data_IF_293363038065
#
_entry.id   IF_293363038065
#
_cell.length_a   1.000
_cell.length_b   1.000
_cell.length_c   1.000
_cell.angle_alpha   90.00
_cell.angle_beta   90.00
_cell.angle_gamma   90.00
#
_symmetry.space_group_name_H-M   'P 1'
#
loop_
_entity.id
_entity.type
_entity.pdbx_description
1 polymer ?
#
# COMPACT_ATOMS: atom_id res chain seq x y z
N UNK A 1 13.53 19.09 0.85
CA UNK A 1 12.89 18.57 1.36
C UNK A 1 11.17 18.85 1.41
N UNK A 2 10.49 17.34 1.94
CA UNK A 2 8.65 18.14 2.10
C UNK A 2 8.66 17.25 3.40
N UNK A 3 7.90 18.39 4.57
CA UNK A 3 7.62 17.95 5.54
C UNK A 3 6.36 16.88 5.63
N UNK A 4 6.22 15.80 6.48
CA UNK A 4 5.07 15.16 6.14
C UNK A 4 4.95 14.22 7.38
N UNK A 5 3.29 14.40 7.70
CA UNK A 5 2.93 13.59 8.73
C UNK A 5 1.63 12.75 8.41
N UNK A 6 2.11 11.31 8.50
CA UNK A 6 1.20 10.33 7.80
C UNK A 6 0.59 9.55 8.86
N UNK A 7 -0.49 9.95 9.99
CA UNK A 7 -1.18 8.87 10.84
C UNK A 7 -2.12 8.08 10.30
N UNK A 8 -1.48 7.23 9.37
CA UNK A 8 -2.20 5.39 9.36
C UNK A 8 -3.35 5.39 10.22
N UNK A 9 -4.82 5.34 10.16
CA UNK A 9 -5.56 4.20 10.83
C UNK A 9 -6.03 3.01 10.46
N UNK A 10 -5.02 2.54 10.21
CA UNK A 10 -5.34 0.62 9.98
C UNK A 10 -4.93 0.07 10.92
N UNK A 11 -6.07 -0.28 11.81
CA UNK A 11 -5.92 -1.53 12.65
C UNK A 11 -5.77 -2.68 12.00
N UNK A 12 -4.99 -3.53 11.82
CA UNK A 12 -4.97 -4.60 11.42
C UNK A 12 -4.14 -5.54 11.81
N UNK A 13 -4.73 -6.75 11.49
CA UNK A 13 -4.47 -8.40 12.06
C UNK A 13 -4.02 -9.25 11.05
N UNK A 14 -2.52 -9.63 11.22
CA UNK A 14 -1.75 -10.05 10.26
C UNK A 14 -1.88 -11.78 10.60
N UNK A 15 -3.09 -12.75 9.94
CA UNK A 15 -3.16 -13.86 10.55
C UNK A 15 -2.66 -15.00 9.24
N UNK A 16 -2.39 -15.88 10.35
CA UNK A 16 -2.00 -17.68 9.13
C UNK A 16 -0.97 -16.59 8.39
N UNK A 17 0.00 -16.65 8.73
CA UNK A 17 0.91 -16.02 7.34
C UNK A 17 1.48 -17.80 6.55
N UNK A 18 2.26 -17.45 5.42
CA UNK A 18 2.98 -18.25 5.11
C UNK A 18 4.16 -18.53 5.68
N UNK A 19 4.89 -19.42 5.63
CA UNK A 19 6.59 -19.39 6.47
C UNK A 19 6.90 -20.35 5.98
N UNK A 20 8.00 -20.04 4.92
CA UNK A 20 9.06 -20.87 4.70
C UNK A 20 9.68 -22.21 5.56
N UNK A 21 9.85 -21.67 7.11
CA UNK A 21 9.87 -23.16 7.84
C UNK A 21 9.25 -24.17 7.82
N UNK A 22 7.93 -23.60 7.58
CA UNK A 22 6.99 -25.10 7.96
C UNK A 22 7.50 -26.00 6.55
N UNK A 23 7.29 -27.60 7.02
CA UNK A 23 7.33 -28.81 6.02
C UNK A 23 5.94 -29.04 5.30
N UNK A 24 5.90 -29.77 4.89
CA UNK A 24 4.53 -30.11 3.68
C UNK A 24 4.27 -29.41 2.73
N UNK A 25 3.12 -30.42 2.07
CA UNK A 25 2.58 -29.76 1.00
C UNK A 25 1.47 -28.06 1.41
N UNK A 26 2.28 -26.76 0.44
CA UNK A 26 1.22 -25.72 0.69
C UNK A 26 -0.06 -25.98 0.08
N UNK A 27 -0.88 -24.48 0.24
CA UNK A 27 -2.60 -24.65 -0.30
C UNK A 27 -1.84 -24.88 -1.70
N UNK A 28 -3.52 -24.41 -2.48
CA UNK A 28 -3.15 -24.09 -3.86
C UNK A 28 -2.65 -22.47 -4.15
N UNK A 29 -2.28 -22.26 -4.94
CA UNK A 29 -1.36 -21.15 -5.02
C UNK A 29 -0.46 -20.27 -4.06
N UNK A 30 0.13 -21.12 -3.14
CA UNK A 30 0.37 -20.68 -2.20
C UNK A 30 2.04 -21.42 -2.04
N UNK A 31 3.51 -20.69 -1.74
CA UNK A 31 4.77 -21.03 -1.98
C UNK A 31 4.83 -22.27 -0.70
N UNK A 32 4.22 -21.67 0.38
CA UNK A 32 4.73 -22.18 1.64
C UNK A 32 3.36 -22.73 2.46
N UNK A 33 3.58 -23.14 3.54
CA UNK A 33 2.64 -23.85 4.48
C UNK A 33 2.44 -22.79 5.40
N UNK A 34 1.52 -22.57 5.68
CA UNK A 34 0.92 -21.58 6.59
C UNK A 34 0.92 -21.83 8.09
N UNK A 35 1.35 -20.69 8.74
CA UNK A 35 1.57 -20.85 10.48
C UNK A 35 2.65 -21.24 11.07
N UNK A 36 3.24 -21.18 12.26
CA UNK A 36 4.37 -21.35 12.28
C UNK A 36 4.87 -22.71 12.94
N UNK A 37 5.90 -22.63 12.50
CA UNK A 37 7.20 -23.78 12.48
C UNK A 37 7.20 -24.64 13.74
N UNK A 38 6.83 -25.69 14.11
CA UNK A 38 6.55 -26.49 15.26
C UNK A 38 8.47 -27.00 15.18
N UNK A 39 9.23 -26.76 16.03
CA UNK A 39 10.33 -27.67 15.57
C UNK A 39 10.55 -28.83 16.66
N UNK A 40 11.19 -30.19 16.88
CA UNK A 40 11.18 -31.18 17.70
C UNK A 40 12.60 -30.80 18.31
N UNK A 41 12.28 -30.54 19.27
CA UNK A 41 13.85 -30.22 20.23
C UNK A 41 14.55 -29.12 20.08
N UNK A 42 13.73 -27.67 19.53
CA UNK A 42 14.59 -27.09 19.19
C UNK A 42 13.77 -25.28 19.07
N UNK A 43 14.49 -24.40 19.23
CA UNK A 43 13.44 -22.72 19.00
C UNK A 43 13.22 -22.50 18.09
N UNK A 44 11.80 -22.06 18.06
CA UNK A 44 11.52 -21.75 16.48
C UNK A 44 11.31 -20.15 16.97
N UNK A 45 11.91 -19.66 15.91
CA UNK A 45 11.96 -18.04 15.81
C UNK A 45 10.72 -17.48 14.55
N UNK A 46 9.67 -17.00 15.21
CA UNK A 46 9.44 -15.82 14.32
C UNK A 46 9.40 -14.62 14.34
N UNK A 47 9.74 -14.02 13.08
CA UNK A 47 10.65 -12.41 12.54
C UNK A 47 8.81 -11.85 12.21
N UNK A 48 9.03 -10.64 12.88
CA UNK A 48 7.78 -9.99 11.66
C UNK A 48 8.47 -8.74 11.23
N UNK A 49 8.30 -8.29 9.62
CA UNK A 49 8.84 -7.72 9.13
C UNK A 49 7.55 -6.66 8.42
N UNK A 50 8.31 -5.68 8.49
CA UNK A 50 7.24 -4.17 8.41
C UNK A 50 7.73 -3.68 7.23
N UNK A 51 7.18 -3.59 5.64
CA UNK A 51 7.84 -2.71 4.89
C UNK A 51 7.08 -1.19 4.70
N UNK A 52 8.11 -0.48 4.75
CA UNK A 52 7.90 0.81 5.43
C UNK A 52 7.74 1.76 3.71
N UNK A 53 7.73 1.28 2.59
CA UNK A 53 7.15 1.18 1.51
C UNK A 53 6.21 1.18 0.98
N UNK A 54 5.00 0.35 1.23
CA UNK A 54 3.21 0.50 1.30
C UNK A 54 3.06 1.20 0.46
N UNK A 55 3.00 2.78 1.55
CA UNK A 55 2.58 4.11 1.47
C UNK A 55 2.61 4.46 0.07
N UNK A 56 3.79 3.94 -0.57
CA UNK A 56 4.15 4.49 -1.71
C UNK A 56 3.58 4.15 -3.31
N UNK A 57 3.05 2.98 -2.85
CA UNK A 57 3.29 1.90 -4.16
C UNK A 57 1.81 2.42 -4.88
N UNK A 58 2.48 1.74 -6.27
CA UNK A 58 1.74 2.67 -7.73
C UNK A 58 0.39 1.39 -7.85
N UNK A 59 0.60 0.28 -7.11
CA UNK A 59 -0.38 -0.93 -7.21
C UNK A 59 -0.99 -1.19 -6.20
N UNK A 60 -1.77 -2.00 -5.82
CA UNK A 60 -2.47 -3.24 -4.72
C UNK A 60 -2.07 -4.05 -4.65
N UNK A 61 -1.09 -4.18 -5.96
CA UNK A 61 -0.90 -5.84 -6.43
C UNK A 61 0.64 -6.09 -5.31
N UNK A 62 1.26 -6.97 -5.76
CA UNK A 62 2.64 -7.68 -5.10
C UNK A 62 4.08 -6.79 -5.89
N UNK A 63 4.81 -5.87 -5.19
CA UNK A 63 5.93 -5.22 -5.51
C UNK A 63 6.02 -4.42 -6.93
N UNK A 64 4.75 -3.06 -6.32
CA UNK A 64 4.98 -2.23 -7.74
C UNK A 64 6.24 -1.13 -7.21
N UNK A 65 5.74 -0.09 -8.42
CA UNK A 65 7.23 1.22 -8.64
C UNK A 65 6.65 1.84 -7.31
N UNK A 66 7.53 2.59 -6.91
CA UNK A 66 7.32 3.50 -5.48
C UNK A 66 7.27 5.07 -6.42
N UNK A 67 6.71 6.18 -5.88
CA UNK A 67 6.50 6.94 -5.71
C UNK A 67 5.92 7.80 -4.53
N UNK A 68 6.69 9.40 -4.75
CA UNK A 68 6.04 10.51 -3.61
C UNK A 68 5.86 11.67 -4.09
N UNK A 69 6.09 11.60 -5.17
CA UNK A 69 5.58 13.26 -5.67
C UNK A 69 4.06 13.30 -5.98
N UNK A 70 3.32 12.65 -6.24
CA UNK A 70 1.83 12.46 -6.42
C UNK A 70 1.19 13.13 -4.24
N UNK A 71 1.69 12.35 -3.46
CA UNK A 71 1.88 13.06 -2.12
C UNK A 71 2.25 14.45 -1.89
N UNK A 72 3.64 15.11 -2.37
CA UNK A 72 3.83 16.06 -2.80
C UNK A 72 3.05 17.22 -3.52
N UNK A 73 2.31 16.37 -4.31
CA UNK A 73 1.94 17.56 -5.13
C UNK A 73 0.42 18.45 -4.14
N UNK A 74 0.13 17.78 -3.41
CA UNK A 74 -1.12 18.31 -2.43
C UNK A 74 0.14 19.63 -1.60
N UNK A 75 0.79 20.00 -1.87
CA UNK A 75 1.45 20.73 -1.31
C UNK A 75 1.50 22.07 -2.48
N UNK A 76 0.89 21.87 -3.28
CA UNK A 76 0.96 22.62 -4.59
C UNK A 76 0.00 23.86 -4.38
N UNK A 77 0.45 25.33 -4.16
CA UNK A 77 -0.59 26.27 -3.49
C UNK A 77 -0.80 26.52 -1.92
N UNK A 78 -0.26 25.58 -1.06
CA UNK A 78 -0.01 25.88 0.43
C UNK A 78 1.08 26.50 0.62
N UNK A 79 0.51 27.45 1.86
CA UNK A 79 1.51 28.38 2.37
C UNK A 79 2.94 27.43 2.56
N UNK A 80 4.16 27.86 2.63
CA UNK A 80 5.52 27.99 2.81
C UNK A 80 5.91 27.03 4.12
N UNK A 81 6.12 25.73 4.44
CA UNK A 81 6.22 25.24 5.73
C UNK A 81 5.03 24.12 5.91
N UNK A 82 4.02 24.52 5.07
CA UNK A 82 2.86 23.61 5.61
C UNK A 82 3.45 21.97 5.46
N UNK A 83 2.99 21.15 6.64
CA UNK A 83 3.27 19.80 6.67
C UNK A 83 2.13 18.63 5.58
N UNK A 84 2.77 17.87 4.73
CA UNK A 84 2.04 17.08 4.31
C UNK A 84 1.06 16.00 4.93
N UNK A 85 -0.40 16.09 5.27
CA UNK A 85 -0.74 15.21 5.68
C UNK A 85 -1.77 14.40 5.47
N UNK A 86 -3.20 13.61 5.49
CA UNK A 86 -3.94 12.66 4.51
C UNK A 86 -5.02 13.66 4.35
N UNK A 87 -5.52 14.83 5.42
CA UNK A 87 -6.26 15.74 4.96
C UNK A 87 -6.02 16.48 3.63
N UNK A 88 -4.99 16.83 3.08
CA UNK A 88 -4.60 17.20 2.20
C UNK A 88 -4.42 16.23 0.76
N UNK A 89 -4.85 15.27 0.66
CA UNK A 89 -5.32 13.98 -0.12
C UNK A 89 -6.67 13.59 0.16
N UNK A 90 -7.35 13.96 0.77
CA UNK A 90 -8.76 13.58 0.82
C UNK A 90 -9.54 14.22 -0.28
N UNK A 91 -10.36 12.93 -1.07
CA UNK A 91 -10.64 12.78 -2.34
C UNK A 91 -10.03 13.47 -3.59
N UNK A 92 -8.49 13.03 -3.54
CA UNK A 92 -7.68 13.23 -4.56
C UNK A 92 -7.97 11.65 -5.66
N UNK A 93 -8.01 11.87 -6.76
CA UNK A 93 -8.65 10.25 -7.62
C UNK A 93 -6.66 9.89 -7.61
N UNK A 94 -6.97 8.39 -7.38
CA UNK A 94 -5.48 7.79 -7.19
C UNK A 94 -5.12 7.35 -8.64
N UNK A 95 -6.55 7.47 -9.51
CA UNK A 95 -6.21 6.95 -10.77
C UNK A 95 -6.11 8.03 -12.03
N UNK A 96 -6.27 9.17 -11.70
CA UNK A 96 -5.79 10.24 -12.32
C UNK A 96 -5.46 11.58 -11.79
N UNK A 97 -4.06 11.56 -11.04
CA UNK A 97 -3.16 12.45 -10.17
C UNK A 97 -3.08 13.58 -10.66
N UNK A 98 -3.63 14.88 -9.90
CA UNK A 98 -3.39 16.12 -10.22
C UNK A 98 -2.80 17.28 -9.11
N UNK A 99 -2.22 17.69 -9.17
CA UNK A 99 -1.75 18.62 -8.19
C UNK A 99 -2.55 19.69 -7.37
N UNK A 100 -2.26 20.13 -6.14
CA UNK A 100 -3.18 20.95 -5.41
C UNK A 100 -3.60 22.41 -6.43
N UNK A 101 -3.08 22.73 -7.62
CA UNK A 101 -3.26 23.70 -8.51
C UNK A 101 -4.37 23.07 -9.47
N UNK A 102 -4.90 22.14 -9.51
CA UNK A 102 -5.64 21.18 -10.61
C UNK A 102 -5.19 20.79 -11.89
N UNK A 103 -3.01 20.66 -11.74
CA UNK A 103 -2.78 20.59 -13.33
C UNK A 103 -2.65 18.96 -13.15
N UNK A 104 -2.58 17.84 -14.05
CA UNK A 104 -2.13 16.88 -14.60
C UNK A 104 -0.56 16.62 -13.45
N UNK A 105 -0.56 15.49 -12.78
CA UNK A 105 0.80 15.21 -12.21
C UNK A 105 1.31 14.23 -13.69
N UNK A 106 2.76 14.50 -14.34
CA UNK A 106 3.02 13.94 -15.19
C UNK A 106 3.44 12.58 -14.41
N UNK A 107 4.36 11.91 -15.45
CA UNK A 107 4.98 10.14 -14.89
C UNK A 107 6.75 11.43 -14.89
N UNK A 108 7.23 10.85 -13.68
CA UNK A 108 8.72 10.84 -13.31
C UNK A 108 9.70 10.01 -12.83
N UNK A 109 10.43 9.39 -13.28
CA UNK A 109 11.33 8.48 -12.73
C UNK A 109 13.21 9.21 -12.67
N UNK A 110 13.95 8.40 -12.10
CA UNK A 110 15.11 9.01 -12.09
C UNK A 110 16.08 7.55 -12.71
N UNK A 111 15.77 7.06 -12.79
CA UNK A 111 16.08 5.82 -13.13
C UNK A 111 16.66 5.18 -14.53
N UNK A 112 15.59 5.63 -15.62
CA UNK A 112 16.28 5.86 -16.88
C UNK A 112 14.42 5.04 -17.20
N UNK A 113 13.82 4.28 -16.46
CA UNK A 113 12.86 3.33 -17.05
C UNK A 113 12.04 3.82 -17.73
N UNK A 114 11.54 3.43 -18.49
CA UNK A 114 10.22 3.46 -19.78
C UNK A 114 8.57 4.36 -19.07
N UNK A 115 8.67 5.26 -19.01
CA UNK A 115 7.38 5.70 -18.69
C UNK A 115 5.60 5.21 -19.34
N UNK A 116 5.44 4.97 -19.13
CA UNK A 116 3.54 5.18 -19.44
C UNK A 116 3.49 6.13 -20.27
N UNK A 117 2.66 5.64 -21.37
CA UNK A 117 2.68 6.88 -22.87
C UNK A 117 1.27 7.63 -22.45
N UNK A 118 0.72 7.50 -21.28
CA UNK A 118 -0.40 8.09 -20.51
C UNK A 118 0.19 9.61 -20.14
N UNK A 119 -0.25 10.95 -20.39
CA UNK A 119 0.64 11.99 -20.01
C UNK A 119 0.55 12.41 -18.28
N UNK A 120 -1.22 11.78 -18.26
CA UNK A 120 -1.37 12.10 -16.64
C UNK A 120 -0.91 10.18 -15.95
N UNK A 121 -0.78 10.44 -14.57
CA UNK A 121 -0.44 9.28 -13.61
C UNK A 121 -1.65 8.51 -13.45
N UNK A 122 -1.17 7.67 -13.22
CA UNK A 122 -2.28 7.14 -12.68
C UNK A 122 -1.97 5.60 -11.95
N UNK A 123 -2.61 5.28 -10.75
CA UNK A 123 -2.19 4.26 -10.32
C UNK A 123 -3.35 2.85 -10.65
N UNK A 124 -2.69 2.05 -10.20
CA UNK A 124 -3.77 0.22 -10.41
C UNK A 124 -4.16 0.11 -9.14
N UNK A 125 -5.83 0.55 -9.61
CA UNK A 125 -6.41 -0.28 -8.29
C UNK A 125 -7.10 -1.66 -8.54
N UNK A 126 -6.81 -2.18 -9.54
CA UNK A 126 -6.83 -3.89 -9.86
C UNK A 126 -8.15 -3.74 -9.88
N UNK A 127 -9.01 -4.71 -9.61
CA UNK A 127 -10.32 -4.95 -9.33
C UNK A 127 -11.33 -4.11 -8.53
N UNK A 128 -10.98 -3.34 -7.64
CA UNK A 128 -11.27 -2.33 -6.80
C UNK A 128 -12.03 -1.04 -7.23
N UNK A 129 -12.95 -0.73 -6.95
CA UNK A 129 -13.56 0.20 -7.93
C UNK A 129 -12.92 1.52 -7.54
N UNK A 130 -13.10 2.52 -7.93
CA UNK A 130 -12.66 3.92 -7.26
C UNK A 130 -13.86 4.91 -7.75
N UNK A 131 -14.22 5.79 -6.85
CA UNK A 131 -14.83 6.71 -6.65
C UNK A 131 -15.99 7.50 -5.67
N UNK A 132 -15.91 8.54 -5.50
CA UNK A 132 -16.34 9.75 -4.30
C UNK A 132 -17.32 9.05 -3.44
N UNK A 133 -18.23 8.25 -4.30
CA UNK A 133 -19.72 7.85 -3.49
C UNK A 133 -19.45 6.48 -2.85
N UNK A 134 -18.83 5.68 -3.14
CA UNK A 134 -18.52 4.69 -3.15
C UNK A 134 -18.42 3.97 -1.40
N UNK A 135 -18.94 3.17 -1.20
CA UNK A 135 -19.00 2.91 0.65
C UNK A 135 -17.56 2.10 0.28
N UNK A 136 -16.72 2.93 1.93
CA UNK A 136 -15.37 2.08 1.49
C UNK A 136 -15.12 0.77 1.77
N UNK A 137 -16.39 0.01 2.13
CA UNK A 137 -16.14 -1.49 2.40
C UNK A 137 -16.22 -2.01 0.82
N UNK A 138 -16.42 -1.43 -0.27
CA UNK A 138 -17.01 -2.13 -1.61
C UNK A 138 -15.91 -1.44 -2.74
N UNK A 139 -14.67 -0.18 -2.39
CA UNK A 139 -13.86 0.46 -3.37
C UNK A 139 -13.33 1.91 -2.84
N UNK A 140 -12.65 2.12 -3.08
CA UNK A 140 -11.72 3.56 -2.58
C UNK A 140 -12.49 4.89 -3.02
N UNK A 141 -13.23 5.47 -2.08
CA UNK A 141 -13.45 6.87 -2.40
C UNK A 141 -12.37 8.20 -2.89
N UNK A 142 -11.04 7.70 -2.91
CA UNK A 142 -10.07 8.54 -2.89
C UNK A 142 -8.51 7.44 -2.55
N UNK A 143 -7.73 8.95 -2.88
CA UNK A 143 -6.05 8.38 -2.43
C UNK A 143 -5.81 7.78 -1.25
N UNK A 144 -6.69 8.66 -0.28
CA UNK A 144 -6.35 8.25 1.13
C UNK A 144 -6.98 6.45 1.39
N UNK A 145 -8.14 6.38 0.87
CA UNK A 145 -8.95 5.15 1.02
C UNK A 145 -7.43 3.62 0.52
N UNK A 146 -7.12 4.19 -0.63
CA UNK A 146 -6.11 3.49 -1.46
C UNK A 146 -4.53 3.13 -0.54
N UNK A 147 -3.84 4.44 0.02
CA UNK A 147 -2.81 4.28 0.77
C UNK A 147 -3.44 3.54 2.30
N UNK A 148 -4.02 3.37 2.79
CA UNK A 148 -4.49 2.87 3.94
C UNK A 148 -4.68 1.59 3.70
N UNK A 149 -4.79 1.07 2.51
CA UNK A 149 -5.08 -0.42 1.65
C UNK A 149 -4.19 -1.14 1.52
N UNK A 150 -3.07 0.00 1.06
CA UNK A 150 -1.63 -0.87 0.77
C UNK A 150 -1.08 -1.12 2.04
N UNK A 151 -1.20 0.15 2.33
CA UNK A 151 -0.05 0.14 3.86
C UNK A 151 -0.55 -1.22 4.56
N UNK A 152 -1.89 -1.31 4.53
CA UNK A 152 -2.12 -2.25 5.76
C UNK A 152 -1.90 -4.01 5.59
N UNK A 153 -1.27 -3.83 4.45
CA UNK A 153 -0.35 -5.39 4.23
C UNK A 153 0.89 -5.42 3.91
N UNK A 154 1.62 -4.57 4.82
CA UNK A 154 3.05 -3.97 4.72
C UNK A 154 3.55 -5.25 5.67
N UNK A 155 3.26 -6.04 6.36
CA UNK A 155 3.43 -7.06 7.33
C UNK A 155 3.52 -8.61 6.56
N UNK A 156 4.49 -9.14 7.38
CA UNK A 156 5.07 -10.13 6.41
C UNK A 156 5.88 -10.83 7.52
N UNK A 157 5.35 -12.50 7.39
CA UNK A 157 6.15 -13.61 9.01
C UNK A 157 7.33 -14.33 8.18
N UNK A 158 8.66 -13.95 8.47
CA UNK A 158 9.83 -14.98 8.51
C UNK A 158 10.73 -14.58 7.41
N UNK A 159 10.33 -13.52 6.47
CA UNK A 159 11.12 -12.99 5.62
C UNK A 159 10.35 -12.39 4.52
N UNK A 160 10.66 -11.76 3.48
CA UNK A 160 9.95 -11.63 2.30
C UNK A 160 8.65 -11.77 1.51
N UNK A 161 8.77 -13.54 1.61
CA UNK A 161 7.41 -14.18 1.30
C UNK A 161 6.64 -14.90 2.38
N UNK A 162 6.40 -14.24 3.49
CA UNK A 162 5.65 -14.79 4.81
C UNK A 162 4.31 -14.02 4.68
N UNK A 163 3.95 -14.01 3.42
CA UNK A 163 2.59 -13.78 3.05
C UNK A 163 1.12 -13.83 3.75
N UNK A 164 0.64 -12.75 4.59
CA UNK A 164 -0.30 -13.21 5.92
C UNK A 164 -1.35 -12.78 5.29
N UNK A 165 -2.79 -13.36 5.80
CA UNK A 165 -3.95 -12.69 5.79
C UNK A 165 -4.62 -11.12 6.57
N UNK A 166 -4.29 -10.06 5.39
CA UNK A 166 -4.50 -9.01 5.86
C UNK A 166 -6.10 -9.09 6.53
N UNK A 167 -5.99 -9.23 7.80
CA UNK A 167 -7.41 -8.97 8.61
C UNK A 167 -7.49 -7.73 9.12
N UNK A 168 -8.23 -6.77 7.89
CA UNK A 168 -8.38 -4.98 8.33
C UNK A 168 -10.08 -4.82 9.02
N UNK A 169 -9.37 -4.18 10.27
CA UNK A 169 -9.94 -4.08 11.92
C UNK A 169 -10.73 -2.86 11.71
N UNK A 170 -11.02 -2.06 10.02
CA UNK A 170 -11.41 -0.60 9.75
C UNK A 170 -12.50 -1.01 8.32
N UNK A 171 -13.05 -0.49 7.79
CA UNK A 171 -13.97 -0.41 6.52
C UNK A 171 -13.22 -0.36 4.99
N UNK A 172 -13.35 -1.27 4.32
CA UNK A 172 -11.83 -1.52 3.77
C UNK A 172 -12.35 -2.32 2.42
N UNK A 173 -11.75 -2.79 0.97
CA UNK A 173 -12.01 -3.50 0.11
C UNK A 173 -11.87 -4.79 0.84
N UNK A 174 -12.72 -6.26 0.47
CA UNK A 174 -11.55 -7.55 0.80
C UNK A 174 -11.01 -8.48 -0.58
#
# INVERSE_FOLDING_TARGET
TVPFSLCFKTPTAFVNCQNQDNQGDPFPDEEFQRGIAIKANEVAIAQLTFHIDHPFYSDVEHEPRLFFDQLAAGLVGQPAGTVLTFDLLTGVDPTAFVDGSGASLPWRVCDGTALPSSAERAFESGTIPVGPGLAPASGFRDYVDYVAYVQSSQGHLNGGEGICFTDRKYSSPR
#
